data_IF_284938364750
#
_entry.id   IF_284938364750
#
_cell.length_a   1.000
_cell.length_b   1.000
_cell.length_c   1.000
_cell.angle_alpha   90.00
_cell.angle_beta   90.00
_cell.angle_gamma   90.00
#
_symmetry.space_group_name_H-M   'P 1'
#
loop_
_entity.id
_entity.type
_entity.pdbx_description
1 polymer ?
#
# COMPACT_ATOMS: atom_id res chain seq x y z
N UNK A 1 -18.59 -4.05 8.18
CA UNK A 1 -17.08 -3.14 8.07
C UNK A 1 -17.23 -2.61 9.11
N UNK A 2 -15.86 -2.75 9.89
CA UNK A 2 -15.08 -1.90 11.04
C UNK A 2 -14.33 -0.77 10.46
N UNK A 3 -14.88 0.63 11.02
CA UNK A 3 -14.40 1.66 10.97
C UNK A 3 -14.05 2.53 12.28
N UNK A 4 -12.83 3.17 12.09
CA UNK A 4 -12.04 3.94 13.72
C UNK A 4 -11.99 5.05 12.60
N UNK A 5 -12.09 6.22 13.37
CA UNK A 5 -11.64 7.08 13.17
C UNK A 5 -11.41 8.12 13.56
N UNK A 6 -10.43 8.98 14.38
CA UNK A 6 -10.01 10.10 15.06
C UNK A 6 -9.86 9.71 16.26
N UNK A 7 -9.42 8.55 16.46
CA UNK A 7 -9.38 8.22 17.96
C UNK A 7 -8.16 7.57 18.61
N UNK A 8 -7.97 6.71 19.40
CA UNK A 8 -6.80 6.45 20.25
C UNK A 8 -6.54 4.86 20.69
N UNK A 9 -6.55 3.86 19.73
CA UNK A 9 -6.64 2.36 20.36
C UNK A 9 -5.45 2.39 21.70
N UNK A 10 -6.08 2.37 22.72
CA UNK A 10 -4.78 1.79 23.80
C UNK A 10 -4.12 0.26 23.48
N UNK A 11 -5.27 -0.46 23.75
CA UNK A 11 -5.37 -1.84 23.45
C UNK A 11 -6.30 -2.28 22.49
N UNK A 12 -5.61 -3.31 22.05
CA UNK A 12 -6.31 -4.44 20.78
C UNK A 12 -5.63 -5.63 20.83
N UNK A 13 -5.98 -6.57 21.73
CA UNK A 13 -5.51 -7.45 22.46
C UNK A 13 -5.76 -9.09 21.37
N UNK A 14 -5.77 -10.34 21.52
CA UNK A 14 -5.73 -11.24 20.74
C UNK A 14 -7.63 -11.58 20.82
N UNK A 15 -7.84 -11.29 22.13
CA UNK A 15 -9.42 -11.79 22.74
C UNK A 15 -10.31 -10.72 22.02
N UNK A 16 -9.98 -9.84 21.51
CA UNK A 16 -10.71 -8.89 20.64
C UNK A 16 -10.11 -8.94 19.21
N UNK A 17 -9.70 -9.98 18.57
CA UNK A 17 -9.44 -10.06 17.34
C UNK A 17 -10.63 -10.11 16.47
N UNK A 18 -10.04 -9.98 15.34
CA UNK A 18 -11.06 -9.99 13.94
C UNK A 18 -10.95 -11.55 13.41
N UNK A 19 -11.78 -12.17 13.87
CA UNK A 19 -11.69 -13.82 13.87
C UNK A 19 -13.09 -14.44 12.90
N UNK A 20 -12.67 -15.46 12.05
CA UNK A 20 -13.89 -16.07 11.19
C UNK A 20 -15.33 -16.38 12.23
N UNK A 21 -15.24 -16.86 13.60
CA UNK A 21 -16.50 -17.32 14.28
C UNK A 21 -17.43 -15.97 14.50
N UNK A 22 -16.37 -14.71 15.18
CA UNK A 22 -17.22 -13.39 15.90
C UNK A 22 -17.76 -12.30 14.29
N UNK A 23 -16.73 -12.83 13.65
CA UNK A 23 -17.01 -11.87 12.06
C UNK A 23 -16.92 -12.24 10.70
N UNK A 24 -18.40 -13.37 10.67
CA UNK A 24 -18.65 -14.29 9.31
C UNK A 24 -18.63 -13.13 8.49
N UNK A 25 -19.34 -12.42 8.69
CA UNK A 25 -19.66 -11.12 6.95
C UNK A 25 -19.04 -9.82 7.11
N UNK A 26 -17.77 -9.55 7.71
CA UNK A 26 -16.91 -8.72 8.24
C UNK A 26 -15.61 -8.55 6.76
N UNK A 27 -16.16 -7.45 6.13
CA UNK A 27 -15.94 -7.74 4.31
C UNK A 27 -14.58 -6.41 4.84
N UNK A 28 -14.21 -5.69 5.48
CA UNK A 28 -13.27 -4.51 5.65
C UNK A 28 -12.90 -4.00 7.20
N UNK A 29 -11.65 -3.34 7.44
CA UNK A 29 -11.28 -2.63 8.24
C UNK A 29 -10.81 -1.26 8.35
N UNK A 30 -10.86 -0.75 8.44
CA UNK A 30 -10.36 1.39 8.27
C UNK A 30 -10.09 1.81 9.61
N UNK A 31 -8.77 1.63 9.94
CA UNK A 31 -8.32 2.92 10.90
C UNK A 31 -7.89 3.89 9.93
N UNK A 32 -8.59 5.39 10.19
CA UNK A 32 -8.53 6.81 9.81
C UNK A 32 -7.70 7.54 10.84
N UNK A 33 -6.84 8.40 10.90
CA UNK A 33 -6.26 9.48 11.91
C UNK A 33 -6.70 8.74 13.55
N UNK A 34 -5.82 7.55 13.17
CA UNK A 34 -6.25 6.88 14.53
C UNK A 34 -4.74 6.45 15.31
N UNK A 35 -4.64 6.92 16.37
CA UNK A 35 -3.55 6.75 17.77
C UNK A 35 -3.28 5.63 17.77
N UNK A 36 -2.40 4.58 17.51
CA UNK A 36 -2.03 3.62 18.38
C UNK A 36 -0.83 3.00 18.92
N UNK A 37 -0.67 2.45 20.25
CA UNK A 37 0.72 1.86 20.79
C UNK A 37 1.31 0.92 20.13
N UNK A 38 0.74 0.44 19.61
CA UNK A 38 1.72 -0.13 18.60
C UNK A 38 0.37 -0.77 17.73
N UNK A 39 0.95 -1.84 16.46
CA UNK A 39 0.03 -2.64 15.64
C UNK A 39 -0.96 -3.45 16.34
N UNK A 40 -2.14 -3.68 15.63
CA UNK A 40 -3.28 -4.08 16.40
C UNK A 40 -2.61 -5.55 16.59
N UNK A 41 -2.71 -6.78 18.15
CA UNK A 41 -2.77 -7.67 17.85
C UNK A 41 -3.96 -8.44 17.38
N UNK A 42 -4.98 -7.97 17.43
CA UNK A 42 -6.37 -8.48 17.25
C UNK A 42 -6.17 -8.58 15.96
N UNK A 43 -5.42 -8.06 15.23
CA UNK A 43 -5.28 -8.33 13.37
C UNK A 43 -4.10 -8.99 13.15
N UNK A 44 -3.20 -9.43 13.92
CA UNK A 44 -2.36 -10.46 13.63
C UNK A 44 -2.85 -12.38 13.91
N UNK A 45 -4.30 -12.48 13.75
CA UNK A 45 -4.89 -13.48 13.79
C UNK A 45 -5.09 -13.92 12.48
N UNK A 46 -5.57 -15.18 11.85
CA UNK A 46 -6.11 -15.37 11.06
C UNK A 46 -7.58 -14.82 10.54
N UNK A 47 -7.73 -14.12 9.46
CA UNK A 47 -9.37 -13.17 9.48
C UNK A 47 -10.01 -13.94 8.70
N UNK A 48 -11.19 -13.00 8.95
CA UNK A 48 -12.35 -14.14 8.14
C UNK A 48 -11.96 -13.76 7.13
N UNK A 49 -12.49 -15.46 6.23
CA UNK A 49 -12.46 -15.47 4.80
C UNK A 49 -13.43 -14.31 3.86
N UNK A 50 -14.38 -13.84 4.54
CA UNK A 50 -15.10 -12.81 3.97
C UNK A 50 -14.36 -11.64 3.83
N UNK A 51 -12.92 -11.00 4.58
CA UNK A 51 -12.40 -10.16 4.67
C UNK A 51 -11.58 -9.44 3.10
N UNK A 52 -11.71 -8.85 2.84
CA UNK A 52 -11.60 -8.15 1.56
C UNK A 52 -10.60 -6.78 1.48
N UNK A 53 -10.53 -5.94 2.74
CA UNK A 53 -9.49 -5.04 2.46
C UNK A 53 -9.28 -4.50 3.95
N UNK A 54 -8.26 -3.93 4.23
CA UNK A 54 -7.78 -3.52 5.40
C UNK A 54 -6.78 -2.29 4.99
N UNK A 55 -7.19 -1.39 6.10
CA UNK A 55 -6.84 0.23 5.61
C UNK A 55 -6.58 0.84 6.91
N UNK A 56 -4.70 1.23 6.84
CA UNK A 56 -4.20 2.12 7.18
C UNK A 56 -4.31 3.29 6.95
N UNK A 57 -4.58 4.81 7.24
CA UNK A 57 -4.67 6.16 7.22
C UNK A 57 -4.23 6.93 7.62
N UNK A 58 -3.37 8.12 7.95
CA UNK A 58 -3.53 8.99 8.72
C UNK A 58 -2.75 8.35 10.52
N UNK A 59 -2.00 7.76 10.35
CA UNK A 59 -1.91 6.45 11.46
C UNK A 59 -0.45 7.04 12.16
N UNK A 60 0.17 6.77 13.38
CA UNK A 60 1.06 6.94 13.63
C UNK A 60 2.01 5.52 13.55
N UNK A 61 1.67 4.80 12.21
CA UNK A 61 2.85 3.38 12.27
C UNK A 61 3.74 3.88 11.63
N UNK A 62 4.63 3.31 12.06
CA UNK A 62 6.46 3.55 11.77
C UNK A 62 6.58 1.99 11.14
N UNK A 63 6.28 1.23 11.33
CA UNK A 63 6.58 -0.36 10.99
C UNK A 63 5.51 -1.26 10.85
N UNK A 64 5.34 -1.93 9.36
CA UNK A 64 4.26 -3.06 9.49
C UNK A 64 5.16 -4.37 10.01
N UNK A 65 4.18 -5.38 10.69
CA UNK A 65 4.76 -6.63 10.89
C UNK A 65 5.35 -7.59 9.85
N UNK A 66 6.49 -7.85 9.98
CA UNK A 66 7.41 -9.25 8.50
C UNK A 66 6.43 -10.26 9.01
N UNK A 67 5.53 -10.73 9.31
CA UNK A 67 4.69 -12.06 9.43
C UNK A 67 3.13 -11.78 8.90
N UNK A 68 2.98 -10.79 8.61
CA UNK A 68 1.15 -10.48 7.93
C UNK A 68 1.04 -11.73 6.48
N UNK A 69 1.93 -11.05 5.71
CA UNK A 69 1.91 -12.53 5.18
C UNK A 69 1.46 -14.45 5.29
N UNK A 70 1.76 -14.48 6.35
CA UNK A 70 1.40 -16.02 7.13
C UNK A 70 -0.15 -16.10 7.83
N UNK A 71 -0.66 -14.79 8.19
CA UNK A 71 -1.84 -14.45 8.75
C UNK A 71 -3.00 -14.30 7.67
N UNK A 72 -2.46 -13.33 7.01
CA UNK A 72 -3.02 -12.49 5.84
C UNK A 72 -3.62 -13.30 4.84
N UNK A 73 -4.83 -13.96 4.47
CA UNK A 73 -5.30 -14.44 3.32
C UNK A 73 -5.28 -13.49 2.03
N UNK A 74 -5.58 -13.71 0.64
CA UNK A 74 -5.79 -12.76 -0.16
C UNK A 74 -6.52 -11.76 -0.02
N UNK A 75 -6.73 -10.36 -0.11
CA UNK A 75 -7.07 -9.42 0.31
C UNK A 75 -6.83 -8.33 -1.08
N UNK A 76 -8.03 -7.73 -1.41
CA UNK A 76 -8.25 -7.23 -2.99
C UNK A 76 -7.34 -6.05 -2.71
N UNK A 77 -7.24 -5.22 -1.27
CA UNK A 77 -6.35 -4.01 -0.70
C UNK A 77 -5.80 -4.07 0.69
N UNK A 78 -4.54 -3.61 0.44
CA UNK A 78 -3.69 -3.57 1.65
C UNK A 78 -3.51 -2.02 1.55
N UNK A 79 -3.73 -1.34 2.62
CA UNK A 79 -3.77 0.09 2.43
C UNK A 79 -2.74 0.24 3.94
N UNK A 80 -1.89 1.13 3.59
CA UNK A 80 -1.06 1.68 4.57
C UNK A 80 -0.51 3.51 4.26
N UNK A 81 -1.14 4.30 4.34
CA UNK A 81 -1.18 5.45 3.43
C UNK A 81 -1.38 6.72 4.72
N UNK A 82 -0.61 8.18 3.96
CA UNK A 82 -0.51 9.06 4.29
C UNK A 82 -0.18 8.69 6.42
N UNK A 83 0.90 7.89 6.67
CA UNK A 83 1.53 7.69 7.27
C UNK A 83 3.05 8.57 7.83
N UNK A 84 3.74 7.40 8.82
CA UNK A 84 4.82 7.29 9.62
C UNK A 84 6.02 6.28 8.92
N UNK A 85 5.70 5.84 8.10
CA UNK A 85 6.70 4.48 7.18
C UNK A 85 7.71 5.28 6.76
N UNK A 86 8.71 4.45 6.65
CA UNK A 86 10.17 5.08 6.41
C UNK A 86 10.35 4.06 5.63
N UNK A 87 9.81 2.66 5.86
CA UNK A 87 10.85 1.35 5.08
C UNK A 87 9.47 0.90 4.78
N UNK A 88 9.80 -0.45 3.82
CA UNK A 88 8.98 -1.31 3.65
C UNK A 88 9.69 -2.29 3.59
N UNK A 89 9.26 -3.22 4.83
CA UNK A 89 9.98 -4.82 4.68
C UNK A 89 9.55 -5.64 3.61
N UNK A 90 10.39 -6.64 3.31
CA UNK A 90 10.34 -7.20 2.28
C UNK A 90 9.46 -8.36 2.27
N UNK A 91 9.00 -9.02 3.17
CA UNK A 91 8.28 -9.86 3.28
C UNK A 91 6.74 -9.18 3.24
N UNK A 92 6.37 -7.68 3.30
CA UNK A 92 5.24 -7.53 3.11
C UNK A 92 5.05 -7.32 1.63
N UNK A 93 5.98 -7.65 1.26
CA UNK A 93 6.01 -8.07 -1.08
C UNK A 93 5.27 -9.17 -1.32
N UNK A 94 5.31 -10.21 -0.04
CA UNK A 94 4.90 -11.51 -0.26
C UNK A 94 3.21 -11.74 0.11
N UNK A 95 2.70 -10.58 0.69
CA UNK A 95 1.46 -10.61 0.99
C UNK A 95 0.83 -10.84 -0.29
N UNK A 96 -0.37 -11.78 -0.31
CA UNK A 96 -1.13 -11.95 -1.08
C UNK A 96 -2.44 -11.03 -1.24
N UNK A 97 -2.39 -9.62 -2.72
CA UNK A 97 -2.84 -8.38 -2.83
C UNK A 97 -2.93 -8.14 -3.96
N UNK A 98 -4.27 -7.81 -4.43
CA UNK A 98 -4.13 -7.14 -5.53
C UNK A 98 -3.38 -5.51 -6.01
N UNK A 99 -4.01 -4.94 -4.78
CA UNK A 99 -3.90 -3.39 -4.77
C UNK A 99 -2.73 -3.32 -2.98
N UNK A 100 -1.71 -2.91 -2.95
CA UNK A 100 -0.61 -2.67 -2.06
C UNK A 100 -0.13 -0.88 -2.26
N UNK A 101 -0.56 -0.06 -1.60
CA UNK A 101 -0.60 1.10 -1.54
C UNK A 101 0.19 1.13 -0.26
N UNK A 102 1.12 2.29 -0.21
CA UNK A 102 2.05 2.99 0.51
C UNK A 102 1.99 4.82 0.41
N UNK A 103 1.35 5.36 -0.50
CA UNK A 103 1.25 6.85 -0.82
C UNK A 103 0.83 7.37 0.34
N UNK A 104 1.83 8.60 0.70
CA UNK A 104 1.96 9.79 1.67
C UNK A 104 2.79 9.12 2.54
N UNK A 105 3.69 8.71 2.75
CA UNK A 105 4.74 8.12 4.14
C UNK A 105 6.08 9.01 3.45
N UNK A 106 6.81 8.60 4.24
CA UNK A 106 8.60 8.98 4.44
C UNK A 106 8.88 8.23 3.88
N UNK A 107 9.10 7.13 2.74
CA UNK A 107 10.03 6.36 1.85
C UNK A 107 10.88 6.92 1.06
N UNK A 108 12.06 7.08 1.78
CA UNK A 108 13.10 7.65 0.33
C UNK A 108 13.48 6.54 -0.23
N UNK A 109 13.48 5.39 0.03
CA UNK A 109 14.03 4.15 -1.04
C UNK A 109 13.12 2.74 -0.53
N UNK A 110 13.01 1.84 -1.53
CA UNK A 110 12.39 0.76 -1.61
C UNK A 110 13.54 -0.25 -1.92
N UNK A 111 14.91 -0.32 -1.14
CA UNK A 111 15.86 -1.78 -1.50
C UNK A 111 15.03 -3.03 -1.85
N UNK A 112 14.41 -2.96 -1.07
CA UNK A 112 13.39 -4.39 -1.02
C UNK A 112 12.55 -4.73 -1.77
N UNK A 113 12.13 -4.24 -2.86
CA UNK A 113 11.87 -4.83 -4.12
C UNK A 113 12.83 -5.91 -5.39
N UNK A 114 14.47 -4.86 -4.82
CA UNK A 114 15.37 -6.31 -5.19
C UNK A 114 15.26 -7.74 -4.05
N UNK A 115 14.28 -7.71 -3.77
CA UNK A 115 14.57 -9.10 -2.46
C UNK A 115 13.28 -9.50 -2.68
N UNK A 116 12.19 -9.71 -3.54
CA UNK A 116 11.15 -10.11 -3.97
C UNK A 116 11.45 -11.84 -4.46
N UNK A 117 10.40 -12.65 -3.99
CA UNK A 117 10.69 -13.73 -4.23
C UNK A 117 10.28 -13.75 -5.79
N UNK A 118 11.34 -14.81 -6.54
CA UNK A 118 11.18 -15.63 -7.83
C UNK A 118 9.72 -15.52 -8.80
N UNK A 119 9.11 -15.29 -9.44
CA UNK A 119 7.86 -15.29 -9.93
C UNK A 119 7.09 -14.63 -9.19
N UNK A 120 7.20 -13.69 -8.16
CA UNK A 120 6.32 -12.89 -7.64
C UNK A 120 5.70 -11.61 -8.32
N UNK A 121 4.26 -11.67 -9.13
CA UNK A 121 3.58 -10.70 -9.65
C UNK A 121 3.22 -9.86 -8.65
N UNK A 122 3.19 -8.52 -8.38
CA UNK A 122 2.68 -7.25 -7.77
C UNK A 122 1.59 -7.10 -9.17
N UNK A 123 0.25 -7.20 -8.70
CA UNK A 123 -0.64 -6.15 -9.67
C UNK A 123 -0.89 -4.35 -9.95
N UNK A 124 -0.89 -3.88 -8.17
CA UNK A 124 -0.90 -2.32 -8.40
C UNK A 124 0.23 -2.29 -7.32
N UNK A 125 0.91 -1.65 -7.01
CA UNK A 125 1.85 -0.69 -6.21
C UNK A 125 1.91 0.57 -6.50
N UNK A 126 1.42 1.03 -5.12
CA UNK A 126 1.56 2.82 -5.38
C UNK A 126 2.45 3.53 -4.30
N UNK A 127 3.13 4.00 -4.56
CA UNK A 127 4.84 4.77 -4.01
C UNK A 127 4.17 6.26 -4.28
N UNK A 128 3.16 6.67 -4.94
CA UNK A 128 2.74 8.24 -4.46
C UNK A 128 3.16 9.09 -3.32
N UNK A 129 3.33 10.28 -3.49
CA UNK A 129 3.66 10.75 -2.49
C UNK A 129 4.55 10.65 -1.50
N UNK A 130 6.07 10.30 -1.50
CA UNK A 130 6.91 9.60 -0.97
C UNK A 130 7.87 10.71 -1.07
N UNK A 131 8.84 10.80 -0.48
CA UNK A 131 10.15 11.27 -0.91
C UNK A 131 11.28 10.47 -1.56
N UNK A 132 10.74 9.97 -2.31
CA UNK A 132 11.71 8.42 -2.82
C UNK A 132 12.58 9.19 -4.00
N UNK A 133 13.88 8.94 -3.73
CA UNK A 133 14.65 9.37 -5.08
C UNK A 133 15.20 8.43 -5.28
N UNK A 134 14.84 7.30 -5.29
CA UNK A 134 15.36 6.30 -6.17
C UNK A 134 14.41 5.15 -6.43
N UNK A 135 14.15 3.96 -7.71
CA UNK A 135 14.05 2.61 -7.30
C UNK A 135 15.37 2.20 -7.38
N UNK A 136 15.05 0.76 -6.94
CA UNK A 136 16.33 -0.54 -7.37
C UNK A 136 17.30 -0.68 -8.46
N UNK A 137 17.72 -0.55 -8.38
CA UNK A 137 19.13 -0.64 -10.09
C UNK A 137 18.07 -2.43 -10.71
N UNK A 138 17.82 -3.47 -9.72
CA UNK A 138 17.52 -5.23 -10.20
C UNK A 138 15.72 -4.94 -9.54
N UNK A 139 14.56 -6.14 -10.01
CA UNK A 139 13.96 -6.47 -9.28
C UNK A 139 14.73 -7.75 -9.41
N UNK A 140 14.89 -8.67 -7.99
CA UNK A 140 14.67 -9.78 -7.93
C UNK A 140 14.54 -11.09 -8.62
N UNK A 141 15.39 -11.48 -9.80
CA UNK A 141 14.66 -12.62 -10.53
C UNK A 141 14.34 -11.92 -11.75
N UNK A 142 14.76 -12.51 -13.35
CA UNK A 142 13.71 -11.60 -14.42
C UNK A 142 12.16 -11.87 -13.93
N UNK A 143 11.98 -13.36 -13.16
CA UNK A 143 10.55 -13.45 -13.83
C UNK A 143 9.93 -12.89 -12.36
N UNK A 144 10.32 -11.38 -11.63
CA UNK A 144 9.51 -10.87 -10.76
C UNK A 144 9.19 -10.05 -11.42
N UNK A 145 7.80 -9.34 -11.48
CA UNK A 145 6.73 -8.43 -12.47
C UNK A 145 5.75 -6.96 -11.32
N UNK A 146 5.88 -6.30 -11.82
CA UNK A 146 5.19 -5.27 -11.28
C UNK A 146 4.40 -4.49 -12.32
N UNK A 147 2.93 -5.22 -12.66
CA UNK A 147 2.23 -4.31 -13.30
C UNK A 147 1.71 -3.10 -13.79
N UNK A 148 1.68 -2.55 -12.81
CA UNK A 148 1.30 -1.09 -12.47
C UNK A 148 1.98 -0.76 -11.13
N UNK A 149 3.01 0.50 -11.43
CA UNK A 149 3.91 0.91 -10.43
C UNK A 149 2.88 2.53 -10.37
N UNK A 150 2.97 3.38 -9.28
CA UNK A 150 2.70 4.48 -8.95
C UNK A 150 3.94 4.88 -8.13
N UNK A 151 4.27 6.06 -9.00
CA UNK A 151 5.18 6.71 -8.04
C UNK A 151 5.49 8.36 -8.60
N UNK A 152 4.48 9.14 -8.82
CA UNK A 152 3.88 10.03 -8.81
C UNK A 152 4.09 11.26 -7.99
N UNK A 153 4.86 12.43 -8.62
CA UNK A 153 4.98 12.99 -6.71
C UNK A 153 6.09 12.58 -6.10
N UNK A 154 6.86 12.33 -6.49
CA UNK A 154 8.23 11.56 -6.05
C UNK A 154 9.59 12.56 -6.39
N UNK A 155 10.78 11.76 -5.62
CA UNK A 155 12.38 12.55 -6.14
C UNK A 155 12.70 11.57 -7.52
N UNK A 156 12.02 10.72 -7.83
CA UNK A 156 12.98 10.06 -8.74
C UNK A 156 13.50 10.70 -10.13
N UNK A 157 14.60 10.48 -10.17
CA UNK A 157 15.55 11.38 -11.69
C UNK A 157 16.04 9.89 -12.40
N UNK A 158 15.79 9.17 -12.08
CA UNK A 158 15.64 7.97 -13.34
C UNK A 158 15.42 6.43 -13.49
N UNK A 159 14.79 5.99 -14.49
CA UNK A 159 13.96 4.26 -14.57
C UNK A 159 15.15 3.36 -14.62
N UNK A 160 14.94 2.34 -13.99
CA UNK A 160 15.85 1.25 -13.98
C UNK A 160 15.65 0.28 -15.26
N UNK A 161 16.39 -0.48 -15.51
CA UNK A 161 16.35 -1.00 -16.77
C UNK A 161 15.44 -2.38 -16.92
N UNK A 162 14.92 -2.50 -15.66
CA UNK A 162 14.12 -3.35 -15.51
C UNK A 162 12.62 -2.75 -15.89
N UNK A 163 12.45 -1.73 -15.64
CA UNK A 163 11.20 -1.03 -16.07
C UNK A 163 10.53 -0.83 -17.72
N UNK A 164 11.86 -1.83 -18.53
CA UNK A 164 11.56 -1.33 -20.28
C UNK A 164 11.08 -3.97 -20.11
N UNK A 165 10.81 -4.51 -18.74
CA UNK A 165 10.74 -5.33 -19.73
C UNK A 165 9.98 -6.14 -18.31
N UNK A 166 10.23 -5.86 -17.10
CA UNK A 166 9.31 -6.00 -15.83
C UNK A 166 8.26 -5.46 -14.74
N UNK A 167 7.83 -4.48 -16.53
CA UNK A 167 6.82 -3.57 -15.46
C UNK A 167 5.61 -3.34 -16.85
N UNK A 168 4.47 -3.24 -16.70
CA UNK A 168 3.36 -2.90 -17.73
C UNK A 168 3.18 -1.22 -18.10
N UNK A 169 3.36 -0.53 -16.70
CA UNK A 169 3.09 0.40 -16.66
C UNK A 169 3.80 1.61 -15.33
N UNK A 170 4.24 2.74 -15.89
CA UNK A 170 4.93 3.51 -14.41
C UNK A 170 4.21 4.58 -14.51
N UNK A 171 3.19 5.01 -13.55
CA UNK A 171 3.01 6.86 -13.68
C UNK A 171 4.15 7.34 -12.91
N UNK A 172 4.30 8.11 -13.44
CA UNK A 172 5.60 9.16 -12.64
C UNK A 172 5.44 10.44 -12.86
N UNK A 173 4.13 11.23 -13.62
CA UNK A 173 4.46 12.72 -13.40
C UNK A 173 4.23 13.15 -12.28
N UNK A 174 5.13 14.49 -11.81
CA UNK A 174 5.59 15.05 -11.32
C UNK A 174 7.02 14.47 -10.69
N UNK A 175 7.53 14.16 -11.51
CA UNK A 175 8.92 13.58 -10.92
C UNK A 175 10.00 14.19 -11.57
N UNK A 176 10.89 14.79 -11.33
CA UNK A 176 12.28 15.18 -12.21
C UNK A 176 12.22 14.26 -13.58
N UNK A 177 12.29 12.64 -13.52
CA UNK A 177 12.66 12.04 -14.38
C UNK A 177 11.33 12.38 -15.61
N UNK A 178 10.36 12.41 -15.47
CA UNK A 178 9.07 13.33 -16.05
C UNK A 178 9.36 15.29 -16.83
N UNK A 179 10.97 15.71 -16.17
CA UNK A 179 11.09 17.03 -16.25
C UNK A 179 11.77 17.48 -17.62
N UNK A 180 12.38 16.09 -18.02
CA UNK A 180 13.16 16.28 -19.09
C UNK A 180 12.46 15.30 -20.41
N UNK A 181 12.58 15.69 -21.79
CA UNK A 181 11.95 14.76 -22.89
C UNK A 181 12.52 13.11 -22.60
N UNK A 182 11.79 12.48 -22.84
CA UNK A 182 12.49 10.55 -23.05
C UNK A 182 12.98 10.61 -24.31
N UNK A 183 14.17 10.27 -24.14
CA UNK A 183 14.92 10.12 -25.11
C UNK A 183 14.90 8.23 -25.63
N UNK A 184 14.47 7.48 -24.47
CA UNK A 184 14.65 5.72 -24.71
C UNK A 184 13.03 5.43 -25.02
N UNK A 185 12.89 4.70 -26.46
CA UNK A 185 11.68 4.42 -26.39
C UNK A 185 11.17 3.61 -25.99
N UNK A 186 11.82 2.53 -25.19
CA UNK A 186 11.04 1.26 -24.45
C UNK A 186 10.79 2.06 -23.04
N UNK A 187 11.43 2.50 -22.65
CA UNK A 187 10.63 3.65 -21.78
C UNK A 187 9.55 4.80 -21.93
N UNK A 188 9.65 5.30 -22.89
CA UNK A 188 8.15 5.99 -23.27
C UNK A 188 7.15 5.15 -23.88
N UNK A 189 7.20 3.75 -23.81
CA UNK A 189 6.00 2.71 -23.87
C UNK A 189 5.59 2.56 -22.64
N UNK A 190 6.49 2.90 -21.49
CA UNK A 190 5.97 2.26 -20.29
C UNK A 190 5.58 3.41 -19.10
N UNK A 191 6.56 4.31 -19.24
CA UNK A 191 6.25 5.85 -18.57
C UNK A 191 5.18 6.53 -18.62
N UNK A 192 4.59 6.81 -17.72
CA UNK A 192 3.38 8.05 -17.99
C UNK A 192 3.83 9.22 -17.13
N UNK A 193 4.23 10.27 -17.93
CA UNK A 193 4.36 11.33 -17.69
C UNK A 193 3.25 12.25 -17.42
N UNK A 194 2.33 11.88 -17.42
CA UNK A 194 1.03 12.45 -17.31
C UNK A 194 0.07 12.09 -16.02
N UNK A 195 -0.95 12.83 -15.32
CA UNK A 195 -1.55 12.60 -14.04
C UNK A 195 -2.57 11.36 -14.43
N UNK A 196 -2.41 10.18 -14.25
CA UNK A 196 -3.31 9.13 -13.56
C UNK A 196 -4.44 9.55 -13.40
N UNK A 197 -5.13 8.64 -14.25
CA UNK A 197 -6.46 9.01 -14.70
C UNK A 197 -8.00 8.38 -13.55
N UNK A 198 -8.33 9.74 -12.51
CA UNK A 198 -9.14 8.85 -11.42
C UNK A 198 -10.95 8.42 -12.20
N UNK A 199 -10.47 7.16 -12.09
CA UNK A 199 -11.25 5.91 -12.68
C UNK A 199 -10.74 4.68 -12.52
N UNK A 200 -9.20 4.55 -12.73
CA UNK A 200 -8.91 3.39 -12.18
C UNK A 200 -8.10 2.93 -10.60
N UNK A 201 -8.57 3.80 -9.59
CA UNK A 201 -8.56 3.98 -8.54
C UNK A 201 -9.83 2.93 -7.86
N UNK A 202 -10.10 1.99 -8.46
CA UNK A 202 -11.27 1.09 -8.05
C UNK A 202 -10.96 0.60 -6.70
N UNK A 203 -11.64 1.41 -5.73
CA UNK A 203 -11.83 1.00 -4.43
C UNK A 203 -11.15 2.04 -3.33
N UNK A 204 -12.37 2.45 -2.33
CA UNK A 204 -12.73 3.29 -1.36
C UNK A 204 -11.17 3.70 -1.17
N UNK A 205 -10.69 5.09 -1.29
CA UNK A 205 -10.05 5.91 -0.98
C UNK A 205 -10.29 6.62 0.31
N UNK A 206 -9.49 6.16 1.36
CA UNK A 206 -9.74 7.31 2.67
C UNK A 206 -9.86 8.31 2.38
N UNK A 207 -9.87 8.97 1.57
CA UNK A 207 -9.97 10.76 1.61
C UNK A 207 -11.24 11.19 1.15
N UNK A 208 -12.53 10.04 0.46
CA UNK A 208 -14.02 10.17 -0.07
C UNK A 208 -14.53 10.36 1.36
N UNK A 209 -14.01 10.13 2.86
CA UNK A 209 -14.46 10.62 4.18
C UNK A 209 -14.17 12.11 4.11
N UNK A 210 -14.02 12.76 3.89
CA UNK A 210 -13.77 13.93 4.22
C UNK A 210 -15.51 14.78 3.62
N UNK A 211 -16.47 13.78 2.36
CA UNK A 211 -17.28 14.20 2.38
C UNK A 211 -18.67 13.64 3.46
N UNK A 212 -18.27 12.61 3.76
CA UNK A 212 -19.55 11.71 4.34
C UNK A 212 -19.10 11.20 6.15
N UNK A 213 -18.60 12.67 6.60
CA UNK A 213 -18.87 12.76 8.25
C UNK A 213 -20.37 13.29 8.74
N UNK A 214 -21.07 12.23 8.09
CA UNK A 214 -22.93 12.07 8.80
C UNK A 214 -22.91 11.04 8.83
N UNK A 215 -22.22 10.18 9.75
CA UNK A 215 -23.09 9.49 11.13
C UNK A 215 -22.51 8.46 11.33
N UNK A 216 -22.66 8.30 12.88
CA UNK A 216 -22.41 7.52 13.66
C UNK A 216 -21.37 7.43 15.15
N UNK A 217 -21.35 8.46 15.93
CA UNK A 217 -20.48 8.00 17.56
C UNK A 217 -21.10 6.25 17.44
N UNK A 218 -21.06 5.73 18.06
CA UNK A 218 -21.16 5.15 19.55
C UNK A 218 -20.40 3.76 19.12
N UNK A 219 -19.30 3.38 20.00
CA UNK A 219 -18.34 2.15 20.45
C UNK A 219 -17.91 2.64 22.11
N UNK A 220 -19.13 2.97 22.69
CA UNK A 220 -19.08 2.75 24.11
C UNK A 220 -20.14 1.69 24.70
N UNK A 221 -19.47 0.53 25.41
CA UNK A 221 -19.73 -0.25 26.10
C UNK A 221 -19.31 -1.21 25.99
#
# INVERSE_FOLDING_TARGET
MIHIYNSTIVNWSVESSISAAKHTRLLSVLLGKTNMTEFPQGLLQPLPATMMSIQFSETNLTVIPDDLYLRWHFLATVVFENGLLTEIPYQTFFLPTYIMSFMGNRIESVPTLAMMPSGTIIPELRLKNNPLKQLPATLMDPTAFIMSLNVQNTSVTTMPEWVKTQTMVVWAYETPFCAVPMADPALAAKVMCFNRPAGYESFFPCTCFKSSILLHKYLHT
#
